data_IF_554481178531
#
_entry.id   IF_554481178531
#
_cell.length_a   1.000
_cell.length_b   1.000
_cell.length_c   1.000
_cell.angle_alpha   90.00
_cell.angle_beta   90.00
_cell.angle_gamma   90.00
#
_symmetry.space_group_name_H-M   'P 1'
#
loop_
_entity.id
_entity.type
_entity.pdbx_description
1 polymer ?
#
# COMPACT_ATOMS: atom_id res chain seq x y z
N UNK A 1 29.71 62.85 8.14
CA UNK A 1 30.25 64.05 8.08
C UNK A 1 32.04 63.55 6.89
N UNK A 2 31.76 64.17 5.67
CA UNK A 2 32.49 64.13 4.47
C UNK A 2 33.84 63.61 4.86
N UNK A 3 35.13 63.26 3.75
CA UNK A 3 34.49 63.22 2.31
C UNK A 3 35.65 62.41 0.89
N UNK A 4 35.23 62.10 -0.16
CA UNK A 4 36.35 62.27 -1.16
C UNK A 4 37.76 62.07 -1.23
N UNK A 5 38.47 61.75 -1.36
CA UNK A 5 39.11 61.85 -2.91
C UNK A 5 39.02 60.98 -4.40
N UNK A 6 38.81 61.28 -5.20
CA UNK A 6 39.52 60.94 -6.21
C UNK A 6 41.25 60.89 -6.98
N UNK A 7 41.83 60.59 -7.24
CA UNK A 7 42.95 61.05 -8.58
C UNK A 7 43.03 59.90 -9.70
N UNK A 8 42.86 60.22 -11.06
CA UNK A 8 43.16 59.50 -12.64
C UNK A 8 44.94 60.18 -12.59
N UNK A 9 45.14 59.00 -13.66
CA UNK A 9 45.98 59.55 -14.34
C UNK A 9 47.14 58.21 -15.02
N UNK A 10 46.72 57.73 -16.55
CA UNK A 10 47.46 58.38 -17.61
C UNK A 10 47.18 57.83 -18.71
N UNK A 11 46.19 58.18 -19.56
CA UNK A 11 46.38 58.05 -21.25
C UNK A 11 47.00 57.28 -22.36
N UNK A 12 46.28 56.66 -22.90
CA UNK A 12 46.43 56.54 -24.36
C UNK A 12 47.43 56.29 -24.94
N UNK A 13 47.66 55.34 -26.09
CA UNK A 13 47.74 55.60 -27.56
C UNK A 13 48.03 53.94 -28.04
N UNK A 14 47.24 54.16 -29.17
CA UNK A 14 47.49 53.05 -30.30
C UNK A 14 46.92 52.02 -30.45
N UNK A 15 45.69 52.30 -31.50
CA UNK A 15 45.05 51.39 -32.61
C UNK A 15 45.62 49.88 -32.78
N UNK A 16 44.18 48.85 -33.00
CA UNK A 16 43.75 48.03 -33.80
C UNK A 16 44.04 46.74 -33.86
N UNK A 17 43.72 46.02 -33.90
CA UNK A 17 43.61 44.76 -34.51
C UNK A 17 42.57 43.40 -33.86
N UNK A 18 41.38 43.31 -34.57
CA UNK A 18 40.37 42.81 -34.51
C UNK A 18 40.57 41.37 -34.66
N UNK A 19 41.04 40.32 -33.79
CA UNK A 19 41.11 39.30 -33.45
C UNK A 19 40.39 38.27 -32.48
N UNK A 20 39.42 38.21 -32.66
CA UNK A 20 38.42 37.06 -31.66
C UNK A 20 39.15 36.03 -31.38
N UNK A 21 39.85 35.47 -29.61
CA UNK A 21 40.18 33.77 -30.10
C UNK A 21 38.86 33.46 -29.37
N UNK A 22 38.23 32.67 -30.65
CA UNK A 22 37.19 31.53 -30.69
C UNK A 22 37.81 30.52 -30.17
N UNK A 23 37.51 30.19 -28.34
CA UNK A 23 37.70 29.44 -27.71
C UNK A 23 36.71 28.53 -28.27
N UNK A 24 36.90 27.32 -28.70
CA UNK A 24 36.40 26.17 -28.82
C UNK A 24 36.56 25.51 -27.91
N UNK A 25 36.02 25.56 -26.65
CA UNK A 25 35.97 24.23 -25.71
C UNK A 25 35.14 22.99 -25.82
N UNK A 26 35.58 21.99 -26.39
CA UNK A 26 34.87 20.85 -26.68
C UNK A 26 34.16 20.65 -25.14
N UNK A 27 32.55 20.57 -25.53
CA UNK A 27 32.19 19.83 -23.89
C UNK A 27 32.31 18.89 -23.54
N UNK A 28 33.24 18.91 -22.26
CA UNK A 28 33.26 17.83 -21.71
C UNK A 28 31.64 16.94 -21.37
N UNK A 29 31.83 16.16 -22.13
CA UNK A 29 30.76 14.69 -21.43
C UNK A 29 31.20 14.02 -20.51
N UNK A 30 30.16 14.63 -19.27
CA UNK A 30 29.87 14.09 -18.44
C UNK A 30 28.89 12.71 -18.08
N UNK A 31 29.55 11.38 -18.76
CA UNK A 31 28.58 10.32 -18.79
C UNK A 31 29.11 10.47 -17.02
N UNK A 32 27.53 10.67 -16.87
CA UNK A 32 27.42 9.76 -15.14
C UNK A 32 27.29 8.28 -15.55
N UNK A 33 28.24 7.90 -14.73
CA UNK A 33 28.29 6.20 -14.58
C UNK A 33 26.32 5.84 -14.32
N UNK A 34 25.97 4.85 -16.01
CA UNK A 34 24.35 4.64 -15.72
C UNK A 34 25.00 3.31 -14.90
N UNK A 35 24.72 3.36 -13.85
CA UNK A 35 24.06 2.06 -12.95
C UNK A 35 23.31 1.53 -13.39
N UNK A 36 23.78 0.02 -13.92
CA UNK A 36 22.80 -0.64 -15.00
C UNK A 36 21.69 -1.11 -13.49
N UNK A 37 20.71 -0.35 -13.24
CA UNK A 37 19.70 -0.60 -12.10
C UNK A 37 19.20 -2.62 -12.67
N UNK A 38 19.83 -3.32 -11.86
CA UNK A 38 19.38 -4.46 -12.11
C UNK A 38 17.51 -4.45 -12.35
N UNK A 39 16.64 -4.59 -13.30
CA UNK A 39 15.62 -4.82 -13.79
C UNK A 39 15.26 -5.85 -12.83
N UNK A 40 14.30 -6.14 -12.24
CA UNK A 40 13.75 -6.90 -10.89
C UNK A 40 12.63 -7.55 -11.95
N UNK A 41 12.72 -9.25 -11.55
CA UNK A 41 11.97 -9.70 -12.37
C UNK A 41 11.01 -10.18 -11.89
N UNK A 42 10.18 -8.56 -12.45
CA UNK A 42 8.65 -8.43 -11.62
C UNK A 42 8.19 -7.40 -12.95
N UNK A 43 6.48 -7.92 -13.62
CA UNK A 43 6.33 -6.70 -14.61
C UNK A 43 5.33 -6.80 -13.78
N UNK A 44 4.81 -5.15 -14.24
CA UNK A 44 3.83 -4.12 -13.29
C UNK A 44 2.78 -4.99 -13.87
N UNK A 45 1.41 -4.84 -12.85
CA UNK A 45 -0.31 -5.19 -13.23
C UNK A 45 -0.47 -4.55 -15.09
N UNK A 46 -0.23 -2.98 -15.05
CA UNK A 46 -0.47 -2.56 -16.00
C UNK A 46 0.08 -2.81 -17.17
N UNK A 47 1.17 -3.60 -17.34
CA UNK A 47 1.65 -4.04 -18.91
C UNK A 47 1.35 -5.57 -18.95
N UNK A 48 0.76 -5.77 -18.22
CA UNK A 48 0.45 -7.15 -18.78
C UNK A 48 -0.68 -7.37 -19.58
N UNK A 49 -0.89 -8.56 -20.58
CA UNK A 49 -2.28 -8.70 -21.10
C UNK A 49 -3.20 -8.86 -20.09
N UNK A 50 -4.92 -8.28 -20.65
CA UNK A 50 -6.00 -9.16 -20.14
C UNK A 50 -6.41 -10.20 -20.28
N UNK A 51 -6.04 -10.97 -20.40
CA UNK A 51 -5.73 -12.65 -20.62
C UNK A 51 -4.73 -13.34 -19.13
N UNK A 52 -3.95 -12.52 -19.22
CA UNK A 52 -2.96 -13.16 -18.02
C UNK A 52 -3.48 -13.09 -17.06
N UNK A 53 -3.56 -14.72 -16.65
CA UNK A 53 -3.49 -15.25 -15.32
C UNK A 53 -3.55 -14.30 -13.89
N UNK A 54 -2.56 -13.31 -13.82
CA UNK A 54 -2.76 -12.23 -12.56
C UNK A 54 -3.55 -11.29 -12.75
N UNK A 55 -3.88 -10.65 -13.83
CA UNK A 55 -5.08 -10.17 -14.57
C UNK A 55 -6.29 -10.63 -14.11
N UNK A 56 -6.45 -11.97 -14.70
CA UNK A 56 -7.64 -12.56 -14.31
C UNK A 56 -8.21 -12.70 -13.20
N UNK A 57 -6.85 -13.41 -11.99
CA UNK A 57 -6.70 -13.17 -10.83
C UNK A 57 -7.59 -12.02 -10.07
N UNK A 58 -6.88 -10.97 -10.58
CA UNK A 58 -7.76 -9.45 -9.97
C UNK A 58 -9.21 -9.05 -10.11
N UNK A 59 -9.29 -9.32 -11.32
CA UNK A 59 -10.91 -9.24 -12.04
C UNK A 59 -11.86 -10.23 -11.69
N UNK A 60 -11.23 -11.26 -11.34
CA UNK A 60 -12.48 -12.83 -10.93
C UNK A 60 -12.60 -11.98 -9.39
N UNK A 61 -11.82 -11.15 -8.99
CA UNK A 61 -11.68 -10.50 -7.19
C UNK A 61 -12.60 -9.26 -7.54
N UNK A 62 -13.11 -8.90 -8.80
CA UNK A 62 -13.95 -7.58 -9.11
C UNK A 62 -13.21 -6.06 -8.52
N UNK A 63 -11.86 -6.36 -8.61
CA UNK A 63 -10.62 -5.27 -8.42
C UNK A 63 -10.81 -4.30 -9.75
N UNK A 64 -11.46 -3.45 -9.09
CA UNK A 64 -11.10 -2.04 -10.22
C UNK A 64 -9.97 -1.87 -10.79
N UNK A 65 -9.91 -1.76 -11.76
CA UNK A 65 -8.78 -1.47 -12.68
C UNK A 65 -7.56 -0.63 -12.32
N UNK A 66 -8.24 1.15 -12.18
CA UNK A 66 -7.57 2.10 -11.12
C UNK A 66 -6.30 1.55 -10.29
N UNK A 67 -6.34 0.16 -9.39
CA UNK A 67 -5.68 -0.57 -8.04
C UNK A 67 -4.62 -1.33 -8.53
N UNK A 68 -4.66 -1.85 -10.31
CA UNK A 68 -3.86 -2.63 -10.77
C UNK A 68 -2.41 -2.02 -10.49
N UNK A 69 -2.05 -0.74 -10.94
CA UNK A 69 -0.78 0.19 -11.17
C UNK A 69 -0.16 -0.35 -9.43
N UNK A 70 -0.97 -1.02 -7.97
CA UNK A 70 -0.19 -1.18 -7.66
C UNK A 70 0.31 -2.40 -6.97
N UNK A 71 -0.02 -3.17 -8.00
CA UNK A 71 0.59 -4.57 -8.16
C UNK A 71 1.60 -4.73 -9.01
N UNK A 72 2.13 -6.19 -8.56
CA UNK A 72 3.41 -6.66 -9.76
C UNK A 72 2.97 -7.99 -10.00
N UNK A 73 3.63 -8.77 -11.12
CA UNK A 73 3.73 -9.95 -11.33
C UNK A 73 5.09 -10.48 -11.21
N UNK A 74 5.63 -11.58 -10.56
CA UNK A 74 6.89 -12.73 -11.07
C UNK A 74 6.42 -13.88 -11.41
N UNK A 75 7.13 -14.22 -11.96
CA UNK A 75 7.47 -16.09 -12.15
C UNK A 75 8.11 -16.44 -11.06
N UNK A 76 8.73 -16.02 -10.18
CA UNK A 76 10.23 -15.99 -9.66
C UNK A 76 10.33 -15.70 -8.46
N UNK A 77 8.82 -15.15 -7.37
CA UNK A 77 8.78 -14.77 -6.02
C UNK A 77 10.02 -14.63 -5.35
N UNK A 78 10.85 -16.23 -5.03
CA UNK A 78 12.13 -16.25 -4.14
C UNK A 78 13.10 -15.20 -4.94
N UNK A 79 13.37 -15.63 -6.62
CA UNK A 79 14.41 -14.69 -6.90
C UNK A 79 14.20 -13.36 -6.99
N UNK A 80 12.90 -12.86 -6.90
CA UNK A 80 12.49 -11.67 -6.87
C UNK A 80 12.99 -10.94 -5.48
N UNK A 81 12.58 -11.72 -4.23
CA UNK A 81 13.60 -11.35 -3.01
C UNK A 81 15.10 -11.83 -2.41
N UNK A 82 15.61 -12.63 -3.37
CA UNK A 82 17.11 -12.52 -3.55
C UNK A 82 17.64 -11.75 -3.91
N UNK A 83 17.49 -11.13 -4.60
CA UNK A 83 17.90 -9.40 -4.90
C UNK A 83 17.96 -8.65 -4.23
N UNK A 84 16.46 -8.21 -3.51
CA UNK A 84 16.00 -7.27 -3.13
C UNK A 84 16.43 -7.01 -1.20
N UNK A 85 16.68 -8.71 -1.07
CA UNK A 85 16.81 -8.84 0.53
C UNK A 85 17.53 -10.61 0.32
N UNK A 86 18.71 -10.96 0.11
CA UNK A 86 19.28 -12.40 -0.38
C UNK A 86 18.71 -12.69 0.86
N UNK A 87 19.23 -12.70 2.27
CA UNK A 87 19.06 -13.20 4.06
C UNK A 87 17.68 -13.18 3.94
N UNK A 88 16.88 -12.76 3.10
CA UNK A 88 15.24 -13.40 3.27
C UNK A 88 14.33 -14.81 2.37
N UNK A 89 15.52 -14.70 0.87
CA UNK A 89 15.14 -15.58 0.20
C UNK A 89 14.91 -17.00 0.62
N UNK A 90 15.72 -17.23 1.11
CA UNK A 90 16.93 -18.77 1.75
C UNK A 90 15.73 -19.72 1.70
N UNK A 91 14.55 -19.51 2.41
CA UNK A 91 13.57 -20.08 2.70
C UNK A 91 11.85 -20.29 1.94
N UNK A 92 12.52 -19.00 0.85
CA UNK A 92 11.21 -19.07 -0.07
C UNK A 92 10.96 -20.60 -1.06
N UNK A 93 10.26 -20.94 -2.23
CA UNK A 93 10.33 -21.58 -3.05
C UNK A 93 10.38 -20.50 -4.23
N UNK A 94 10.56 -20.98 -5.37
CA UNK A 94 10.40 -20.42 -6.76
C UNK A 94 8.98 -20.83 -7.13
N UNK A 95 8.36 -19.99 -7.19
CA UNK A 95 6.92 -19.77 -7.65
C UNK A 95 6.25 -18.31 -7.64
N UNK A 96 5.59 -18.38 -8.90
CA UNK A 96 5.07 -17.47 -9.10
C UNK A 96 3.93 -16.54 -8.26
N UNK A 97 3.97 -15.40 -8.01
CA UNK A 97 2.84 -14.65 -6.85
C UNK A 97 2.63 -12.84 -7.82
N UNK A 98 1.06 -12.71 -7.66
CA UNK A 98 0.76 -11.19 -7.55
C UNK A 98 1.86 -10.89 -5.99
N UNK A 99 2.96 -9.74 -6.78
CA UNK A 99 3.87 -8.83 -5.74
C UNK A 99 2.99 -7.75 -5.22
N UNK A 100 3.10 -7.72 -3.89
CA UNK A 100 2.56 -6.80 -3.26
C UNK A 100 2.89 -5.74 -2.26
N UNK A 101 3.59 -4.30 -2.75
CA UNK A 101 4.38 -3.93 -1.84
C UNK A 101 3.35 -2.72 -0.80
N UNK A 102 3.83 -2.51 -0.16
CA UNK A 102 3.43 -1.86 1.69
C UNK A 102 4.10 -0.99 1.57
N UNK A 103 3.71 0.44 2.32
CA UNK A 103 4.42 1.66 2.21
C UNK A 103 3.85 2.33 3.74
N UNK A 104 5.20 2.65 3.82
CA UNK A 104 4.76 3.57 5.54
C UNK A 104 4.08 5.00 4.93
N UNK A 105 3.65 5.98 6.00
CA UNK A 105 2.92 7.15 5.64
C UNK A 105 4.30 8.17 4.73
N UNK A 106 5.12 7.74 4.92
CA UNK A 106 6.22 8.62 4.10
C UNK A 106 6.70 7.82 3.14
N UNK A 107 5.50 6.75 2.72
CA UNK A 107 6.07 6.28 0.90
C UNK A 107 7.08 5.55 0.73
N UNK A 108 7.95 5.34 1.79
CA UNK A 108 9.00 4.28 2.16
C UNK A 108 8.08 2.82 2.14
N UNK A 109 9.20 1.68 1.06
CA UNK A 109 8.75 0.46 1.36
C UNK A 109 9.15 -0.17 2.43
N UNK A 110 8.15 -0.73 3.00
CA UNK A 110 8.19 -1.79 4.42
C UNK A 110 8.59 -3.24 4.08
N UNK A 111 7.35 -3.59 3.67
CA UNK A 111 7.06 -4.83 3.02
C UNK A 111 7.07 -5.30 1.93
N UNK A 112 7.04 -6.34 1.37
CA UNK A 112 6.50 -7.35 0.23
C UNK A 112 5.88 -8.15 0.12
N UNK A 113 4.76 -8.67 -0.01
CA UNK A 113 3.95 -9.71 -0.12
C UNK A 113 3.78 -10.37 -1.25
N UNK A 114 3.83 -11.57 -1.36
CA UNK A 114 3.69 -12.36 -2.41
C UNK A 114 1.91 -13.52 -2.34
N UNK A 115 0.92 -12.75 -3.09
CA UNK A 115 -0.31 -13.76 -3.24
C UNK A 115 -0.12 -14.73 -4.13
N UNK A 116 -0.12 -16.03 -3.99
CA UNK A 116 -0.40 -16.96 -4.71
C UNK A 116 -1.78 -16.82 -5.61
N UNK A 117 -1.51 -17.86 -6.97
CA UNK A 117 -2.26 -17.55 -7.44
C UNK A 117 -3.11 -19.09 -7.75
N UNK A 118 -2.82 -19.96 -7.35
CA UNK A 118 -3.66 -21.09 -7.21
C UNK A 118 -3.88 -21.94 -5.12
N UNK A 119 -4.80 -22.74 -5.23
CA UNK A 119 -5.12 -22.77 -4.27
C UNK A 119 -4.21 -23.62 -3.12
N UNK A 120 -3.23 -24.73 -3.73
CA UNK A 120 -2.32 -25.38 -2.89
C UNK A 120 -1.27 -24.68 -2.23
N UNK A 121 -0.85 -23.90 -2.71
CA UNK A 121 0.45 -23.15 -2.29
C UNK A 121 -0.17 -21.84 -0.95
N UNK A 122 0.66 -21.57 -0.08
CA UNK A 122 0.44 -20.94 0.73
C UNK A 122 -0.10 -19.47 0.02
N UNK A 123 -1.21 -19.26 0.80
CA UNK A 123 -1.85 -17.80 0.47
C UNK A 123 -1.76 -16.33 0.40
N UNK A 124 -0.48 -16.28 0.87
CA UNK A 124 -0.19 -15.05 1.22
C UNK A 124 1.53 -15.19 2.13
N UNK A 125 2.59 -14.87 1.23
CA UNK A 125 4.12 -14.64 1.95
C UNK A 125 4.56 -13.51 2.69
N UNK A 126 5.09 -12.60 3.30
CA UNK A 126 5.07 -11.63 3.83
C UNK A 126 6.62 -11.87 4.32
N UNK A 127 7.39 -11.04 2.99
CA UNK A 127 8.84 -10.54 3.83
C UNK A 127 9.09 -8.75 3.80
N UNK A 128 9.28 -8.83 5.04
CA UNK A 128 9.87 -7.48 5.78
C UNK A 128 10.76 -6.94 5.04
N UNK A 129 10.84 -6.10 4.94
CA UNK A 129 12.04 -5.21 4.33
C UNK A 129 12.75 -4.28 5.68
N UNK A 130 12.03 -3.58 5.92
CA UNK A 130 12.42 -2.71 7.41
C UNK A 130 11.50 -2.94 8.34
N UNK A 131 11.67 -2.07 9.36
CA UNK A 131 10.74 -1.92 10.49
C UNK A 131 9.94 -0.94 9.90
N UNK A 132 8.93 -1.52 10.99
CA UNK A 132 6.99 -1.20 10.07
C UNK A 132 6.08 -1.88 10.72
N UNK A 133 4.88 -1.31 10.54
CA UNK A 133 3.77 -2.35 10.86
C UNK A 133 3.39 -3.11 9.17
N UNK A 134 2.82 -3.90 9.50
CA UNK A 134 2.40 -5.26 8.89
C UNK A 134 1.33 -4.42 7.69
N UNK A 135 0.73 -3.44 7.76
CA UNK A 135 -0.40 -2.62 7.73
C UNK A 135 -0.14 -2.42 5.91
N UNK A 136 -1.05 -2.45 4.85
CA UNK A 136 -1.32 -2.15 4.00
C UNK A 136 -2.34 -1.11 3.64
N UNK A 137 -1.60 -0.18 2.81
CA UNK A 137 -2.23 1.30 2.78
C UNK A 137 -1.92 2.85 3.69
N UNK A 138 -1.49 2.24 4.51
CA UNK A 138 -0.63 3.75 5.29
C UNK A 138 -0.40 4.54 4.34
N UNK A 139 0.22 4.77 3.03
CA UNK A 139 0.64 5.72 2.20
C UNK A 139 -0.53 6.61 1.49
N UNK A 140 -1.61 5.99 1.73
CA UNK A 140 -3.15 6.90 1.30
C UNK A 140 -4.09 7.10 2.38
N UNK A 141 -3.68 7.34 3.25
CA UNK A 141 -4.22 7.67 4.64
C UNK A 141 -4.63 8.96 4.92
N UNK A 142 -5.62 9.61 4.70
CA UNK A 142 -6.05 11.01 5.56
C UNK A 142 -6.75 10.71 6.75
N UNK A 143 -6.06 11.04 8.05
CA UNK A 143 -6.27 11.11 8.89
C UNK A 143 -6.89 12.16 9.83
N UNK A 144 -7.85 13.09 8.55
CA UNK A 144 -8.83 14.30 9.45
C UNK A 144 -9.99 12.95 8.72
N UNK A 145 -10.48 12.00 8.50
CA UNK A 145 -11.57 11.22 8.13
C UNK A 145 -11.43 9.75 9.27
N UNK A 146 -12.54 9.15 9.13
CA UNK A 146 -12.32 7.68 9.42
C UNK A 146 -11.66 6.91 9.13
N UNK A 147 -10.92 5.97 9.41
CA UNK A 147 -9.87 5.05 9.02
C UNK A 147 -10.45 4.11 9.08
N UNK A 148 -10.55 3.00 7.63
CA UNK A 148 -11.59 2.03 7.90
C UNK A 148 -10.64 0.43 7.87
N UNK A 149 -10.48 -0.23 9.08
CA UNK A 149 -9.83 -1.06 9.27
C UNK A 149 -10.41 -2.62 9.14
N UNK A 150 -9.41 -3.41 7.65
CA UNK A 150 -9.94 -4.45 7.29
C UNK A 150 -8.71 -5.71 7.61
N UNK A 151 -9.32 -6.79 7.17
CA UNK A 151 -8.14 -7.90 7.39
C UNK A 151 -7.45 -8.42 5.91
N UNK A 152 -8.44 -8.40 5.07
CA UNK A 152 -7.89 -8.35 3.49
C UNK A 152 -7.38 -7.59 3.03
N UNK A 153 -6.15 -7.34 2.17
CA UNK A 153 -5.63 -6.38 1.76
C UNK A 153 -6.87 -5.75 0.71
N UNK A 154 -7.26 -6.84 -0.50
CA UNK A 154 -8.38 -6.82 -1.47
C UNK A 154 -9.60 -6.12 -0.96
N UNK A 155 -10.06 -5.93 0.34
CA UNK A 155 -11.53 -5.70 0.84
C UNK A 155 -10.62 -4.12 1.02
N UNK A 156 -9.61 -3.77 1.47
CA UNK A 156 -9.52 -2.74 1.52
C UNK A 156 -9.02 -1.48 0.28
N UNK A 157 -9.27 -2.41 -0.60
CA UNK A 157 -9.20 -1.50 -2.08
C UNK A 157 -11.10 -0.90 -2.57
N UNK A 158 -11.81 -1.68 -1.84
CA UNK A 158 -13.10 -1.28 -2.24
C UNK A 158 -13.60 0.06 -1.18
N UNK A 159 -12.89 0.20 -0.22
CA UNK A 159 -13.91 1.65 0.65
C UNK A 159 -12.53 2.60 0.50
N UNK A 160 -12.86 3.82 0.29
CA UNK A 160 -11.62 4.70 0.68
C UNK A 160 -11.29 5.06 2.06
N UNK A 161 -9.99 5.53 2.12
CA UNK A 161 -9.62 5.57 3.73
C UNK A 161 -9.51 4.58 4.44
N UNK A 162 -9.11 3.19 3.61
CA UNK A 162 -9.61 2.07 4.21
C UNK A 162 -7.52 1.58 4.21
N UNK A 163 -7.06 0.99 5.30
CA UNK A 163 -6.14 -0.17 5.59
C UNK A 163 -6.31 -1.59 6.00
N UNK A 164 -5.55 -2.51 5.18
CA UNK A 164 -5.78 -3.86 5.49
C UNK A 164 -4.98 -4.16 6.53
N UNK A 165 -4.85 -4.73 7.55
CA UNK A 165 -3.59 -5.10 9.00
C UNK A 165 -3.78 -6.76 8.58
N UNK A 166 -2.58 -7.30 8.13
CA UNK A 166 -2.37 -8.36 7.07
C UNK A 166 -1.20 -9.29 8.69
N UNK A 167 -1.98 -10.12 9.14
CA UNK A 167 -1.09 -10.74 10.16
C UNK A 167 -2.48 -11.08 11.59
N UNK A 168 -1.72 -11.69 12.61
CA UNK A 168 -2.29 -12.12 13.80
C UNK A 168 -2.19 -10.97 14.84
N UNK A 169 -1.32 -10.10 14.84
CA UNK A 169 -1.11 -9.18 15.84
C UNK A 169 -1.67 -7.93 15.49
N UNK A 170 -2.82 -7.23 16.46
CA UNK A 170 -2.95 -5.74 16.06
C UNK A 170 -1.99 -4.41 16.58
N UNK A 171 -1.17 -4.32 15.44
CA UNK A 171 -0.51 -3.29 16.12
C UNK A 171 -1.16 -1.69 15.28
N UNK A 172 -1.86 -0.69 15.96
CA UNK A 172 -2.42 0.16 15.72
C UNK A 172 -1.41 1.72 15.81
N UNK A 173 0.59 1.29 16.30
CA UNK A 173 0.80 2.17 16.61
C UNK A 173 1.25 3.13 15.42
N UNK A 174 1.19 2.71 13.98
CA UNK A 174 1.13 3.87 13.13
C UNK A 174 -0.31 4.44 12.48
N UNK A 175 -1.46 3.91 13.27
CA UNK A 175 -2.57 4.69 13.72
C UNK A 175 -3.35 5.27 14.47
N UNK A 176 -2.33 5.57 15.57
CA UNK A 176 -2.77 6.40 16.70
C UNK A 176 -3.51 7.65 16.74
N UNK A 177 -3.01 8.24 15.26
CA UNK A 177 -3.66 10.07 15.19
C UNK A 177 -4.93 9.88 14.03
N UNK A 178 -5.69 8.59 14.07
CA UNK A 178 -6.97 8.26 13.29
C UNK A 178 -7.81 8.11 13.94
N UNK A 179 -9.11 8.15 13.77
CA UNK A 179 -10.33 7.60 13.86
C UNK A 179 -10.45 6.48 13.46
N UNK A 180 -10.39 4.97 14.37
CA UNK A 180 -10.39 3.69 13.35
C UNK A 180 -11.60 3.09 13.21
N UNK A 181 -12.25 2.62 12.62
CA UNK A 181 -13.70 1.91 12.25
C UNK A 181 -13.21 0.44 11.93
N UNK A 182 -13.02 -0.31 12.84
CA UNK A 182 -12.44 -2.23 12.39
C UNK A 182 -14.12 -2.72 11.82
N UNK A 183 -13.25 -3.54 10.76
CA UNK A 183 -14.57 -4.46 10.27
C UNK A 183 -13.48 -5.53 10.06
N UNK A 184 -13.84 -6.74 10.25
CA UNK A 184 -13.50 -8.33 10.37
C UNK A 184 -14.16 -8.94 9.19
N UNK A 185 -13.88 -10.37 9.36
CA UNK A 185 -14.66 -10.87 8.45
C UNK A 185 -16.03 -11.41 9.07
N UNK A 186 -17.30 -11.63 8.16
CA UNK A 186 -18.28 -12.09 9.00
C UNK A 186 -17.99 -13.61 9.30
N UNK A 187 -17.68 -13.34 10.43
CA UNK A 187 -17.79 -15.53 10.83
C UNK A 187 -17.78 -15.55 12.08
N UNK A 188 -19.36 -15.44 12.36
CA UNK A 188 -19.91 -15.14 14.20
C UNK A 188 -19.82 -16.68 14.53
N UNK A 189 -19.10 -17.64 14.30
CA UNK A 189 -18.78 -18.90 14.75
C UNK A 189 -17.74 -19.20 14.91
N UNK A 190 -16.43 -18.58 14.21
CA UNK A 190 -14.96 -18.41 14.43
C UNK A 190 -14.28 -17.96 15.53
N UNK A 191 -14.02 -18.48 16.45
CA UNK A 191 -13.60 -18.09 17.95
C UNK A 191 -12.58 -17.27 17.75
N UNK A 192 -11.31 -17.41 16.70
CA UNK A 192 -10.02 -16.33 16.47
C UNK A 192 -10.92 -14.45 16.04
N UNK A 193 -12.01 -14.78 15.34
CA UNK A 193 -12.42 -13.71 14.83
C UNK A 193 -13.15 -13.06 15.66
N UNK A 194 -14.02 -14.47 16.81
CA UNK A 194 -15.04 -13.49 17.61
C UNK A 194 -14.14 -12.82 18.70
N UNK A 195 -12.96 -13.65 19.33
CA UNK A 195 -11.55 -12.89 20.37
C UNK A 195 -11.38 -11.81 19.44
N UNK A 196 -10.87 -11.46 18.08
CA UNK A 196 -10.62 -10.05 17.73
C UNK A 196 -11.45 -9.04 17.84
N UNK A 197 -12.81 -9.38 17.95
CA UNK A 197 -14.03 -8.31 17.63
C UNK A 197 -14.20 -7.99 19.32
N UNK A 198 -14.53 -8.61 19.60
CA UNK A 198 -14.43 -8.46 21.28
C UNK A 198 -13.79 -7.78 21.90
N UNK A 199 -11.84 -7.94 21.43
CA UNK A 199 -10.56 -7.22 21.88
C UNK A 199 -11.05 -5.79 21.69
N UNK A 200 -11.46 -5.35 20.19
CA UNK A 200 -11.85 -4.41 19.49
C UNK A 200 -12.32 -3.35 20.16
N UNK A 201 -13.88 -4.05 20.49
CA UNK A 201 -14.97 -3.39 21.50
C UNK A 201 -14.37 -2.88 22.85
N UNK A 202 -13.46 -3.61 23.24
CA UNK A 202 -13.01 -3.26 25.03
C UNK A 202 -11.85 -2.18 24.95
N UNK A 203 -10.76 -2.68 23.90
CA UNK A 203 -9.98 -1.27 23.43
C UNK A 203 -10.87 0.08 23.47
N UNK A 204 -12.23 0.38 23.01
CA UNK A 204 -12.84 1.05 22.97
C UNK A 204 -12.86 2.02 21.33
N UNK A 205 -12.88 1.25 21.19
CA UNK A 205 -12.54 1.64 19.07
C UNK A 205 -14.43 1.33 18.48
N UNK A 206 -14.38 2.04 17.23
CA UNK A 206 -15.61 1.63 16.64
C UNK A 206 -15.28 0.14 15.97
N UNK A 207 -16.20 -0.40 15.28
CA UNK A 207 -16.60 -1.63 14.95
C UNK A 207 -18.02 -1.91 13.79
N UNK A 208 -17.84 -2.30 12.96
CA UNK A 208 -18.46 -2.64 11.89
C UNK A 208 -19.15 -4.37 12.59
N UNK A 209 -20.55 -4.46 13.17
CA UNK A 209 -21.21 -6.03 13.16
C UNK A 209 -21.68 -6.18 12.18
N UNK A 210 -22.22 -7.41 11.61
CA UNK A 210 -23.36 -7.47 10.52
C UNK A 210 -24.66 -7.88 11.37
N UNK A 211 -25.33 -7.72 10.15
CA UNK A 211 -26.90 -8.47 10.92
C UNK A 211 -26.96 -9.77 9.38
N UNK A 212 -28.50 -10.23 10.08
CA UNK A 212 -28.51 -10.98 9.11
C UNK A 212 -28.55 -10.72 7.66
N UNK A 213 -28.98 -9.36 7.53
CA UNK A 213 -29.49 -8.70 6.27
C UNK A 213 -28.13 -9.17 5.18
N UNK A 214 -26.78 -8.68 5.33
CA UNK A 214 -25.40 -9.18 4.96
C UNK A 214 -25.10 -10.13 4.37
N UNK A 215 -25.21 -10.49 3.13
CA UNK A 215 -24.81 -12.16 3.02
C UNK A 215 -23.61 -12.17 2.14
N UNK A 216 -22.48 -12.12 2.66
CA UNK A 216 -20.88 -12.20 2.66
C UNK A 216 -20.13 -12.58 3.52
N UNK A 217 -19.29 -13.17 3.06
CA UNK A 217 -18.24 -13.16 4.47
C UNK A 217 -17.11 -12.52 4.75
N UNK A 218 -17.08 -11.61 3.27
CA UNK A 218 -16.02 -10.37 3.91
C UNK A 218 -16.83 -9.21 2.96
N UNK A 219 -16.43 -8.00 2.33
CA UNK A 219 -16.41 -6.79 1.32
C UNK A 219 -16.35 -7.37 -0.17
N UNK A 220 -15.23 -8.13 -0.14
CA UNK A 220 -14.62 -9.02 -1.68
C UNK A 220 -15.68 -9.65 -2.18
N UNK A 221 -16.13 -10.69 -1.73
CA UNK A 221 -17.27 -11.86 -1.49
C UNK A 221 -19.21 -10.66 -1.32
N UNK A 222 -19.23 -9.89 -0.49
CA UNK A 222 -20.44 -9.44 -1.40
C UNK A 222 -20.58 -8.59 -2.72
N UNK A 223 -19.15 -7.79 -3.16
CA UNK A 223 -19.08 -7.33 -4.24
C UNK A 223 -19.25 -8.12 -5.69
N UNK A 224 -18.89 -9.54 -5.02
CA UNK A 224 -19.51 -10.67 -6.15
C UNK A 224 -20.97 -10.99 -6.23
N UNK A 225 -21.50 -10.58 -5.14
CA UNK A 225 -23.04 -11.27 -4.95
C UNK A 225 -23.89 -9.65 -5.32
N UNK A 226 -23.54 -9.13 -6.16
CA UNK A 226 -23.82 -8.10 -6.72
C UNK A 226 -24.52 -6.69 -5.87
N UNK A 227 -23.35 -6.56 -5.06
CA UNK A 227 -24.10 -5.50 -4.41
C UNK A 227 -22.74 -4.35 -4.45
N UNK A 228 -23.35 -3.15 -4.95
CA UNK A 228 -22.77 -1.74 -5.06
C UNK A 228 -21.72 -1.53 -3.98
N UNK A 229 -20.64 -0.35 -4.42
CA UNK A 229 -19.95 0.06 -3.64
C UNK A 229 -20.44 1.06 -2.89
N UNK A 230 -21.58 1.94 -3.03
CA UNK A 230 -22.57 2.56 -2.22
C UNK A 230 -23.34 1.58 -1.38
N UNK A 231 -23.84 1.14 -1.64
CA UNK A 231 -24.73 0.51 -0.68
C UNK A 231 -23.96 -0.52 0.24
N UNK A 232 -22.80 -0.68 -0.20
CA UNK A 232 -21.73 -1.64 1.20
C UNK A 232 -21.13 -0.51 1.69
N UNK A 233 -20.96 0.94 1.37
CA UNK A 233 -20.79 1.94 2.05
C UNK A 233 -21.91 2.18 2.99
N UNK A 234 -22.92 2.72 3.35
CA UNK A 234 -23.98 3.06 3.53
C UNK A 234 -24.33 2.08 4.22
N UNK A 235 -24.24 0.46 4.23
CA UNK A 235 -24.58 -0.47 5.29
C UNK A 235 -23.47 -0.61 6.39
N UNK A 236 -22.01 -0.33 6.19
CA UNK A 236 -21.38 -0.01 6.66
C UNK A 236 -21.46 0.92 7.95
N UNK A 237 -21.94 2.17 7.47
CA UNK A 237 -22.20 3.59 8.11
C UNK A 237 -23.33 3.18 9.21
N UNK A 238 -23.85 2.32 8.89
CA UNK A 238 -25.30 2.37 9.59
C UNK A 238 -25.20 1.12 10.25
N UNK A 239 -24.16 0.18 10.43
CA UNK A 239 -23.25 -0.67 10.90
C UNK A 239 -22.71 -1.02 11.84
N UNK A 240 -21.91 0.48 11.97
CA UNK A 240 -20.97 1.27 12.96
C UNK A 240 -21.61 1.12 14.17
N UNK A 241 -20.86 0.43 15.32
CA UNK A 241 -21.01 0.78 16.66
C UNK A 241 -19.75 1.42 17.79
N UNK A 242 -19.93 1.47 18.70
CA UNK A 242 -19.29 2.00 19.62
C UNK A 242 -19.74 1.73 21.11
N UNK A 243 -19.01 1.50 21.75
CA UNK A 243 -18.65 1.21 23.31
C UNK A 243 -20.15 0.31 23.71
N UNK A 244 -20.97 0.31 24.63
CA UNK A 244 -22.24 0.11 25.33
C UNK A 244 -22.72 -0.89 24.05
N UNK A 245 -23.32 0.17 22.99
CA UNK A 245 -23.78 -0.38 21.84
C UNK A 245 -23.49 -1.68 20.94
N UNK A 246 -21.78 -1.72 21.08
CA UNK A 246 -21.48 -2.29 20.29
C UNK A 246 -21.08 -3.61 21.71
N UNK A 247 -21.11 -3.52 22.33
CA UNK A 247 -21.10 -4.43 23.21
C UNK A 247 -22.65 -5.56 23.42
N UNK A 248 -23.46 -4.91 23.16
CA UNK A 248 -24.72 -5.30 22.83
C UNK A 248 -24.99 -5.93 21.51
N UNK A 249 -24.46 -5.45 20.39
CA UNK A 249 -24.62 -5.89 19.34
C UNK A 249 -23.74 -7.24 18.98
N UNK A 250 -22.59 -6.98 20.01
CA UNK A 250 -21.72 -7.96 19.28
C UNK A 250 -22.29 -9.76 20.08
N UNK A 251 -23.01 -9.44 21.49
CA UNK A 251 -23.85 -10.59 21.62
C UNK A 251 -24.82 -11.22 20.51
N UNK A 252 -26.06 -10.11 20.10
CA UNK A 252 -26.10 -10.74 18.99
C UNK A 252 -26.01 -11.31 17.76
N UNK A 253 -24.74 -10.66 17.13
CA UNK A 253 -24.08 -11.16 16.33
C UNK A 253 -23.04 -12.71 16.25
N UNK A 254 -22.37 -12.53 17.71
CA UNK A 254 -21.98 -14.11 18.05
C UNK A 254 -22.45 -15.19 18.43
N UNK A 255 -22.39 -15.94 17.27
CA UNK A 255 -23.18 -17.34 17.20
C UNK A 255 -21.94 -18.35 17.52
N UNK A 256 -22.90 -19.04 19.19
CA UNK A 256 -22.15 -20.65 19.85
C UNK A 256 -22.01 -21.70 18.51
#
# INVERSE_FOLDING_TARGET
>A
MYQEYKLENLKETNQLKNTEPVYKSKPVKFSKPKRKVKELPMVKMDNLDEEHKAVQYLNSRMIHYKYRCRFSYTEDFKRLIELISPDKSQRLKSEERIVIPFFNRQNKLTHIQGRALDDNSLRYITVSLSQGSKVYGLDRIDNTKPVYVVEGIFDSLFLENCVAMTGSDLNTEDLQDCELVFLFDNEPRNRQIVQKVEKIIDMGYSIVLFDDTFRGKDINDMVKNDHSIEQIKDYIENHTFKGLKAKMKFTEWRKW
#
